data_IF_306604284206
#
_entry.id   IF_306604284206
#
_cell.length_a   1.000
_cell.length_b   1.000
_cell.length_c   1.000
_cell.angle_alpha   90.00
_cell.angle_beta   90.00
_cell.angle_gamma   90.00
#
_symmetry.space_group_name_H-M   'P 1'
#
loop_
_entity.id
_entity.type
_entity.pdbx_description
1 polymer ?
#
# COMPACT_ATOMS: atom_id res chain seq x y z
N UNK A 1 -2.01 26.84 -14.72
CA UNK A 1 -1.02 26.15 -15.80
C UNK A 1 0.38 26.00 -14.92
N UNK A 2 0.81 24.77 -14.53
CA UNK A 2 1.56 24.08 -12.89
C UNK A 2 2.96 23.89 -13.69
N UNK A 3 3.84 24.50 -13.91
CA UNK A 3 5.57 24.64 -14.13
C UNK A 3 5.88 22.86 -14.14
N UNK A 4 6.22 22.19 -15.65
CA UNK A 4 6.91 21.05 -15.02
C UNK A 4 8.22 21.24 -14.29
N UNK A 5 8.03 20.57 -13.17
CA UNK A 5 9.32 20.94 -12.44
C UNK A 5 10.02 19.87 -13.20
N UNK A 6 11.11 20.10 -13.81
CA UNK A 6 12.14 18.82 -14.29
C UNK A 6 13.47 18.62 -13.51
N UNK A 7 13.52 17.42 -12.82
CA UNK A 7 13.89 17.46 -11.71
C UNK A 7 15.67 17.16 -12.49
N UNK A 8 16.72 18.00 -11.55
CA UNK A 8 18.25 17.77 -12.07
C UNK A 8 18.74 16.45 -12.80
N UNK A 9 19.29 16.63 -14.17
CA UNK A 9 19.89 15.75 -14.73
C UNK A 9 20.95 15.38 -14.21
N UNK A 10 21.11 14.13 -13.55
CA UNK A 10 22.70 13.86 -12.83
C UNK A 10 22.89 12.46 -13.36
N UNK A 11 22.93 11.91 -14.86
CA UNK A 11 23.94 11.48 -15.38
C UNK A 11 23.94 9.70 -15.24
N UNK A 12 22.82 9.29 -14.59
CA UNK A 12 22.67 7.94 -14.58
C UNK A 12 21.06 7.89 -14.94
N UNK A 13 20.48 7.05 -15.69
CA UNK A 13 19.00 6.95 -16.22
C UNK A 13 18.28 6.69 -15.14
N UNK A 14 17.65 7.92 -14.91
CA UNK A 14 16.31 8.29 -14.19
C UNK A 14 14.99 7.47 -14.44
N UNK A 15 14.70 6.22 -13.99
CA UNK A 15 13.39 5.67 -14.62
C UNK A 15 12.19 5.82 -13.82
N UNK A 16 11.67 7.18 -14.28
CA UNK A 16 10.47 7.46 -13.92
C UNK A 16 9.98 7.48 -14.65
N UNK A 17 8.92 6.33 -14.29
CA UNK A 17 7.81 5.94 -15.01
C UNK A 17 6.72 6.69 -14.61
N UNK A 18 6.10 7.82 -15.59
CA UNK A 18 4.85 8.29 -14.57
C UNK A 18 3.68 7.24 -14.90
N UNK A 19 2.77 7.45 -14.04
CA UNK A 19 1.68 6.54 -13.73
C UNK A 19 0.98 7.65 -13.49
N UNK A 20 -0.50 7.48 -14.28
CA UNK A 20 -1.90 7.92 -14.27
C UNK A 20 -2.22 7.70 -12.48
N UNK A 21 -2.51 9.37 -12.14
CA UNK A 21 -2.78 8.81 -10.54
C UNK A 21 -3.92 8.73 -10.01
N UNK A 22 -4.86 8.88 -11.29
CA UNK A 22 -6.52 8.22 -10.53
C UNK A 22 -6.47 6.63 -10.82
N UNK A 23 -5.47 6.14 -11.62
CA UNK A 23 -5.54 4.81 -11.68
C UNK A 23 -4.50 4.14 -10.01
N UNK A 24 -3.61 4.43 -10.41
CA UNK A 24 -2.78 4.62 -9.09
C UNK A 24 -3.55 4.30 -7.74
N UNK A 25 -3.86 5.16 -7.84
CA UNK A 25 -5.01 5.69 -6.39
C UNK A 25 -5.92 4.34 -6.07
N UNK A 26 -6.84 4.31 -6.57
CA UNK A 26 -8.06 3.37 -6.97
C UNK A 26 -7.00 1.94 -6.81
N UNK A 27 -6.14 1.49 -7.36
CA UNK A 27 -5.16 0.22 -6.90
C UNK A 27 -4.87 0.21 -5.32
N UNK A 28 -3.88 1.58 -5.59
CA UNK A 28 -3.08 1.06 -3.96
C UNK A 28 -4.19 1.32 -2.56
N UNK A 29 -5.19 2.18 -2.85
CA UNK A 29 -6.45 1.83 -1.73
C UNK A 29 -7.03 0.80 -2.06
N UNK A 30 -6.93 0.22 -2.67
CA UNK A 30 -8.06 -1.27 -2.89
C UNK A 30 -7.14 -2.40 -2.51
N UNK A 31 -6.08 -1.91 -2.20
CA UNK A 31 -4.96 -3.33 -2.00
C UNK A 31 -5.03 -2.97 -0.48
N UNK A 32 -4.85 -2.00 -0.56
CA UNK A 32 -4.58 -1.34 1.24
C UNK A 32 -5.72 -1.80 2.54
N UNK A 33 -7.10 -1.34 1.48
CA UNK A 33 -8.55 -1.50 2.20
C UNK A 33 -8.19 -2.87 2.27
N UNK A 34 -7.86 -3.84 1.35
CA UNK A 34 -8.00 -5.74 1.58
C UNK A 34 -7.27 -6.14 2.61
N UNK A 35 -6.16 -5.65 2.38
CA UNK A 35 -5.03 -5.98 3.51
C UNK A 35 -5.19 -5.50 4.69
N UNK A 36 -6.06 -4.48 5.12
CA UNK A 36 -6.26 -4.05 6.32
C UNK A 36 -7.61 -5.07 7.13
N UNK A 37 -8.58 -5.16 6.19
CA UNK A 37 -9.78 -5.76 6.11
C UNK A 37 -9.45 -7.27 6.48
N UNK A 38 -8.64 -7.88 6.01
CA UNK A 38 -8.46 -9.33 5.93
C UNK A 38 -7.33 -9.96 6.91
N UNK A 39 -6.02 -8.66 6.98
CA UNK A 39 -5.04 -9.33 7.91
C UNK A 39 -4.57 -8.30 8.99
N UNK A 40 -5.60 -7.29 9.50
CA UNK A 40 -5.99 -6.65 10.41
C UNK A 40 -6.86 -6.22 11.21
N UNK A 41 -7.73 -5.82 10.56
CA UNK A 41 -9.05 -5.20 11.38
C UNK A 41 -10.44 -6.02 11.79
N UNK A 42 -10.35 -7.46 10.83
CA UNK A 42 -11.28 -8.14 11.36
C UNK A 42 -10.75 -9.51 12.33
N UNK A 43 -11.64 -9.88 13.46
CA UNK A 43 -11.14 -11.58 13.85
C UNK A 43 -11.56 -12.69 13.13
N UNK A 44 -10.63 -13.92 13.28
CA UNK A 44 -11.18 -14.89 12.84
C UNK A 44 -12.38 -15.79 13.07
N UNK A 45 -13.59 -16.28 12.70
CA UNK A 45 -14.88 -16.51 12.61
C UNK A 45 -14.45 -18.17 13.96
N UNK A 46 -13.35 -18.71 13.76
CA UNK A 46 -13.07 -19.69 14.32
C UNK A 46 -12.39 -19.89 15.84
N UNK A 47 -12.00 -19.01 15.86
CA UNK A 47 -11.44 -18.38 17.12
C UNK A 47 -11.72 -17.01 17.93
N UNK A 48 -12.11 -16.02 17.26
CA UNK A 48 -12.89 -14.73 17.51
C UNK A 48 -11.29 -13.47 17.62
N UNK A 49 -10.00 -14.43 16.93
CA UNK A 49 -8.69 -13.60 17.29
C UNK A 49 -8.43 -13.25 16.10
N UNK A 50 -7.88 -11.96 16.85
CA UNK A 50 -6.83 -10.77 15.33
C UNK A 50 -5.80 -11.62 15.67
N UNK A 51 -4.83 -11.10 14.07
CA UNK A 51 -3.82 -11.36 13.96
C UNK A 51 -2.39 -11.27 15.08
N UNK A 52 -2.86 -9.88 15.40
CA UNK A 52 -2.15 -9.67 16.71
C UNK A 52 -1.91 -11.11 17.84
N UNK A 53 -2.95 -11.15 17.83
CA UNK A 53 -3.43 -12.21 19.30
C UNK A 53 -2.64 -12.80 19.20
N UNK A 54 -3.16 -13.97 17.97
CA UNK A 54 -2.27 -14.88 17.41
C UNK A 54 -0.64 -15.14 17.51
N UNK A 55 0.14 -13.80 17.03
CA UNK A 55 1.17 -13.98 17.63
C UNK A 55 1.50 -14.03 18.48
N UNK A 56 0.83 -13.12 19.75
CA UNK A 56 1.89 -13.20 20.73
C UNK A 56 1.49 -14.12 21.39
N UNK A 57 0.23 -15.25 21.28
CA UNK A 57 0.30 -16.57 21.57
C UNK A 57 1.30 -17.28 21.31
N UNK A 58 2.04 -17.52 20.14
CA UNK A 58 2.55 -18.49 19.44
C UNK A 58 4.18 -18.16 19.87
N UNK A 59 4.99 -16.61 20.63
CA UNK A 59 5.95 -16.06 20.60
C UNK A 59 6.38 -16.96 21.66
#
# INVERSE_FOLDING_TARGET
>A
MGKRLLPPSDGGGDHIEPVDLKKALEERYLAYALSTIMHRALPDVRDGLKPVHRRIMHA
#
